data_IF_911265407272
#
_entry.id   IF_911265407272
#
_cell.length_a   1.000
_cell.length_b   1.000
_cell.length_c   1.000
_cell.angle_alpha   90.00
_cell.angle_beta   90.00
_cell.angle_gamma   90.00
#
_symmetry.space_group_name_H-M   'P 1'
#
loop_
_entity.id
_entity.type
_entity.pdbx_description
1 polymer ?
#
# COMPACT_ATOMS: atom_id res chain seq x y z
N UNK A 1 -11.29 -10.90 -15.08
CA UNK A 1 -10.61 -9.65 -15.52
C UNK A 1 -9.46 -9.74 -14.57
N UNK A 2 -9.57 -10.83 -13.32
CA UNK A 2 -8.56 -10.11 -12.19
C UNK A 2 -6.80 -11.16 -12.83
N UNK A 3 -7.00 -12.16 -14.02
CA UNK A 3 -5.45 -12.78 -14.23
C UNK A 3 -5.17 -11.68 -15.97
N UNK A 4 -6.25 -10.79 -16.46
CA UNK A 4 -5.93 -10.14 -17.48
C UNK A 4 -4.86 -9.10 -16.82
N UNK A 5 -5.27 -8.54 -16.18
CA UNK A 5 -4.48 -7.79 -14.92
C UNK A 5 -3.08 -7.94 -14.60
N UNK A 6 -3.13 -8.97 -14.12
CA UNK A 6 -1.65 -9.56 -13.23
C UNK A 6 -0.70 -9.91 -14.83
N UNK A 7 -1.57 -10.44 -15.96
CA UNK A 7 -0.35 -10.82 -16.60
C UNK A 7 0.02 -9.57 -17.63
N UNK A 8 -0.85 -8.59 -17.69
CA UNK A 8 -0.09 -7.12 -18.60
C UNK A 8 0.51 -6.39 -17.52
N UNK A 9 0.51 -6.57 -16.27
CA UNK A 9 1.30 -5.96 -14.88
C UNK A 9 2.76 -6.72 -15.05
N UNK A 10 2.70 -7.79 -15.48
CA UNK A 10 3.42 -8.87 -15.30
C UNK A 10 4.59 -9.00 -16.50
N UNK A 11 3.77 -8.52 -17.66
CA UNK A 11 3.95 -8.19 -19.04
C UNK A 11 5.25 -6.47 -19.01
N UNK A 12 4.51 -6.08 -18.24
CA UNK A 12 5.08 -4.70 -18.11
C UNK A 12 6.39 -4.52 -17.11
N UNK A 13 6.21 -5.27 -15.84
CA UNK A 13 7.20 -5.13 -14.71
C UNK A 13 8.19 -6.36 -15.00
N UNK A 14 7.78 -7.30 -15.01
CA UNK A 14 8.47 -8.66 -15.14
C UNK A 14 8.17 -9.32 -13.97
N UNK A 15 7.20 -8.58 -12.88
CA UNK A 15 7.06 -9.53 -11.83
C UNK A 15 5.46 -9.91 -11.83
N UNK A 16 5.61 -10.83 -10.82
CA UNK A 16 4.39 -11.48 -10.41
C UNK A 16 3.83 -10.79 -9.38
N UNK A 17 2.52 -9.91 -9.55
CA UNK A 17 1.75 -8.73 -9.50
C UNK A 17 1.64 -9.21 -7.51
N UNK A 18 0.45 -10.67 -7.18
CA UNK A 18 0.02 -10.55 -5.94
C UNK A 18 0.94 -11.27 -5.20
N UNK A 19 1.79 -12.40 -5.35
CA UNK A 19 2.97 -12.89 -4.52
C UNK A 19 3.80 -11.78 -4.05
N UNK A 20 4.53 -10.74 -5.34
CA UNK A 20 5.25 -9.80 -4.57
C UNK A 20 5.14 -8.77 -3.63
N UNK A 21 3.65 -8.42 -4.04
CA UNK A 21 2.76 -7.53 -2.85
C UNK A 21 2.75 -7.85 -1.98
N UNK A 22 1.75 -9.41 -2.08
CA UNK A 22 1.81 -9.96 -0.54
C UNK A 22 2.74 -10.28 0.45
N UNK A 23 3.91 -10.94 -0.14
CA UNK A 23 5.57 -10.86 0.54
C UNK A 23 6.23 -10.29 1.08
N UNK A 24 5.91 -8.89 0.38
CA UNK A 24 6.82 -7.54 0.70
C UNK A 24 6.04 -7.03 1.67
N UNK A 25 4.37 -7.26 1.81
CA UNK A 25 4.09 -6.46 2.99
C UNK A 25 4.02 -7.45 3.87
N UNK A 26 3.78 -8.42 3.95
CA UNK A 26 3.98 -9.62 4.98
C UNK A 26 5.04 -9.33 5.80
N UNK A 27 6.31 -9.33 4.98
CA UNK A 27 7.77 -8.87 5.44
C UNK A 27 7.93 -7.55 5.99
N UNK A 28 6.94 -6.52 5.91
CA UNK A 28 7.15 -5.16 6.58
C UNK A 28 5.90 -4.65 7.51
N UNK A 29 4.83 -5.18 7.27
CA UNK A 29 3.20 -5.08 7.99
C UNK A 29 3.66 -5.27 9.96
N UNK A 30 4.23 -6.19 10.30
CA UNK A 30 4.74 -5.77 11.98
C UNK A 30 5.34 -4.57 12.10
N UNK A 31 6.73 -4.01 11.61
CA UNK A 31 7.08 -2.86 11.44
C UNK A 31 6.53 -1.42 11.73
N UNK A 32 6.11 -1.65 10.52
CA UNK A 32 4.70 -0.56 10.30
C UNK A 32 3.69 -0.20 10.86
N UNK A 33 3.65 -1.50 11.60
CA UNK A 33 2.24 -1.33 13.19
C UNK A 33 3.10 -0.66 14.09
N UNK A 34 3.93 -1.25 14.39
CA UNK A 34 5.00 -0.82 15.90
C UNK A 34 4.75 0.12 15.61
N UNK A 35 5.33 0.92 14.41
CA UNK A 35 5.43 2.44 14.40
C UNK A 35 4.90 3.55 14.27
N UNK A 36 3.18 2.68 13.77
CA UNK A 36 1.89 3.55 14.09
C UNK A 36 1.65 3.35 15.09
N UNK A 37 1.78 2.61 16.04
CA UNK A 37 1.59 2.84 17.41
C UNK A 37 2.58 3.88 18.30
N UNK A 38 3.76 3.59 17.63
CA UNK A 38 4.66 5.01 18.45
C UNK A 38 4.16 6.31 17.67
N UNK A 39 3.80 6.41 16.73
CA UNK A 39 3.20 8.02 16.18
C UNK A 39 2.14 8.04 17.04
N UNK A 40 0.76 7.11 16.88
CA UNK A 40 -0.17 7.22 17.53
C UNK A 40 -0.33 7.93 19.34
N UNK A 41 0.41 6.97 19.81
CA UNK A 41 1.05 8.16 21.59
C UNK A 41 1.08 9.21 21.60
N UNK A 42 1.06 10.00 20.55
CA UNK A 42 1.51 11.31 20.45
C UNK A 42 0.67 12.38 20.56
N UNK A 43 -0.51 11.48 20.22
CA UNK A 43 -1.93 11.96 19.91
C UNK A 43 -2.34 12.65 18.66
N UNK A 44 -1.52 13.12 18.01
CA UNK A 44 -0.83 14.00 16.59
C UNK A 44 -1.57 13.19 15.21
N UNK A 45 -1.94 11.91 15.86
CA UNK A 45 -2.33 11.01 14.60
C UNK A 45 -3.78 10.18 14.77
N UNK A 46 -5.05 10.55 15.12
CA UNK A 46 -5.86 10.28 15.89
C UNK A 46 -6.74 8.63 14.75
N UNK A 47 -6.95 9.26 13.45
CA UNK A 47 -6.63 8.04 12.64
C UNK A 47 -6.18 6.70 12.74
N UNK A 48 -4.16 6.91 12.98
CA UNK A 48 -4.02 5.66 13.11
C UNK A 48 -4.10 5.33 14.58
N UNK A 49 -4.21 5.42 15.99
CA UNK A 49 -4.97 5.48 17.02
C UNK A 49 -6.06 4.45 17.00
N UNK A 50 -7.35 5.47 15.75
CA UNK A 50 -8.46 4.59 15.44
C UNK A 50 -8.43 3.04 14.65
N UNK A 51 -7.45 3.12 13.62
CA UNK A 51 -7.14 1.88 13.10
C UNK A 51 -6.39 0.85 13.77
N UNK A 52 -5.56 1.16 14.92
CA UNK A 52 -4.83 0.59 16.03
C UNK A 52 -6.36 -0.50 16.42
N UNK A 53 -6.54 0.30 17.64
CA UNK A 53 -7.64 0.14 18.11
C UNK A 53 -8.99 -0.91 17.55
N UNK A 54 -9.18 -0.71 16.16
CA UNK A 54 -9.65 -1.84 15.53
C UNK A 54 -9.07 -3.04 14.84
N UNK A 55 -8.06 -2.78 15.21
CA UNK A 55 -6.84 -4.27 14.89
C UNK A 55 -6.69 -5.43 16.45
N UNK A 56 -6.85 -4.23 17.55
CA UNK A 56 -7.04 -4.90 18.60
C UNK A 56 -7.72 -5.72 18.69
N UNK A 57 -9.96 -5.62 18.50
CA UNK A 57 -10.58 -6.23 18.29
C UNK A 57 -10.52 -7.34 18.00
N UNK A 58 -9.41 -7.55 16.81
CA UNK A 58 -9.45 -9.10 15.78
C UNK A 58 -8.50 -8.46 14.84
N UNK A 59 -7.43 -9.44 15.34
CA UNK A 59 -6.16 -9.50 15.19
C UNK A 59 -5.65 -10.54 14.55
N UNK A 60 -6.24 -11.21 13.08
CA UNK A 60 -5.50 -11.60 11.89
C UNK A 60 -5.16 -11.56 11.14
N UNK A 61 -4.29 -12.15 10.30
CA UNK A 61 -3.07 -11.57 9.19
C UNK A 61 -4.12 -11.13 7.92
N UNK A 62 -5.35 -10.86 7.61
CA UNK A 62 -5.56 -9.77 6.65
C UNK A 62 -6.20 -8.65 7.20
N UNK A 63 -6.17 -8.64 8.40
CA UNK A 63 -6.77 -7.21 9.47
C UNK A 63 -5.04 -6.25 9.69
N UNK A 64 -4.35 -7.12 9.87
CA UNK A 64 -2.59 -6.61 9.82
C UNK A 64 -2.46 -6.23 8.82
N UNK A 65 -2.73 -6.44 7.25
CA UNK A 65 -2.43 -6.16 5.76
C UNK A 65 -3.48 -5.12 5.84
N UNK A 66 -4.55 -5.12 6.46
CA UNK A 66 -5.31 -3.97 6.01
C UNK A 66 -5.32 -2.44 6.85
N UNK A 67 -4.68 -3.09 8.35
CA UNK A 67 -4.54 -1.84 9.16
C UNK A 67 -3.01 -1.23 8.50
N UNK A 68 -2.15 -1.89 8.04
CA UNK A 68 -0.62 -1.78 7.16
C UNK A 68 -1.50 -0.90 6.28
N UNK A 69 -2.27 -1.17 5.44
CA UNK A 69 -1.98 -0.37 3.76
C UNK A 69 -3.02 0.92 4.21
N UNK A 70 -4.43 0.85 4.82
CA UNK A 70 -4.82 1.94 5.37
C UNK A 70 -4.28 2.80 6.28
N UNK A 71 -3.32 2.64 7.64
CA UNK A 71 -2.29 3.04 8.35
C UNK A 71 -1.31 4.24 7.52
N UNK A 72 -0.75 3.56 6.50
CA UNK A 72 -0.06 4.33 5.68
C UNK A 72 0.10 5.83 5.44
N UNK A 73 -0.78 6.03 4.63
CA UNK A 73 -1.14 7.38 4.38
C UNK A 73 -1.51 8.24 5.40
N UNK A 74 -2.21 7.87 6.44
CA UNK A 74 -2.32 8.92 7.82
C UNK A 74 -0.54 8.97 8.47
N UNK A 75 0.24 8.11 8.42
CA UNK A 75 1.56 7.71 8.71
C UNK A 75 2.68 8.61 7.90
N UNK A 76 2.15 9.07 6.70
CA UNK A 76 2.86 9.83 5.74
C UNK A 76 2.27 11.36 5.90
N UNK A 77 3.66 12.21 6.10
CA UNK A 77 2.88 13.56 6.20
C UNK A 77 2.26 14.28 5.34
N UNK A 78 1.82 15.08 4.95
CA UNK A 78 0.90 15.51 4.09
C UNK A 78 0.28 14.59 2.59
N UNK A 79 -0.12 13.53 3.32
CA UNK A 79 -1.50 12.66 2.57
C UNK A 79 -2.60 12.36 2.92
N UNK A 80 -3.61 12.31 2.05
CA UNK A 80 -5.02 11.95 2.40
C UNK A 80 -5.69 10.95 1.61
N UNK A 81 -6.05 10.47 1.84
CA UNK A 81 -6.62 9.00 1.11
C UNK A 81 -8.40 9.33 0.84
N UNK A 82 -8.22 10.48 1.31
CA UNK A 82 -10.01 10.20 1.34
C UNK A 82 -10.80 10.37 0.02
N UNK A 83 -9.93 11.15 -1.18
CA UNK A 83 -10.40 10.76 -2.75
C UNK A 83 -10.02 9.48 -3.26
N UNK A 84 -9.26 8.80 -2.38
CA UNK A 84 -8.49 7.40 -3.00
C UNK A 84 -9.25 6.01 -2.48
N UNK A 85 -9.63 6.64 -0.99
CA UNK A 85 -10.11 5.11 -0.74
C UNK A 85 -10.92 5.79 0.20
N UNK A 86 -12.27 5.33 -0.27
CA UNK A 86 -14.01 5.03 -0.11
C UNK A 86 -14.45 3.93 0.48
N UNK A 87 -15.33 4.35 1.33
CA UNK A 87 -16.48 3.55 2.45
C UNK A 87 -17.94 3.22 1.29
N UNK A 88 -17.73 2.57 1.18
CA UNK A 88 -20.03 2.53 0.89
C UNK A 88 -20.59 1.68 1.36
N UNK A 89 -21.42 2.14 2.33
CA UNK A 89 -22.09 1.69 2.98
C UNK A 89 -23.21 0.70 2.00
N UNK A 90 -23.83 -0.90 2.04
CA UNK A 90 -24.78 -1.00 1.53
C UNK A 90 -25.89 -0.40 1.54
N UNK A 91 -26.14 -0.24 2.54
CA UNK A 91 -28.04 0.59 3.30
C UNK A 91 -27.63 1.85 3.15
N UNK A 92 -26.63 2.78 3.01
CA UNK A 92 -26.69 4.33 3.00
C UNK A 92 -26.50 4.91 2.08
N UNK A 93 -25.26 4.41 1.36
CA UNK A 93 -25.26 5.32 -0.05
C UNK A 93 -25.39 4.72 -1.26
N UNK A 94 -25.47 5.50 -2.32
CA UNK A 94 -25.58 4.96 -4.00
C UNK A 94 -23.94 5.16 -4.20
N UNK A 95 -23.65 3.99 -5.40
CA UNK A 95 -22.59 3.65 -6.07
C UNK A 95 -22.48 5.30 -6.97
N UNK A 96 -23.09 5.77 -7.33
CA UNK A 96 -22.91 7.24 -7.78
C UNK A 96 -22.71 7.99 -7.28
N UNK A 97 -22.65 8.36 -5.65
CA UNK A 97 -22.66 9.08 -4.80
C UNK A 97 -20.91 8.74 -4.06
N UNK A 98 -20.90 7.75 -3.63
CA UNK A 98 -19.91 7.22 -3.22
C UNK A 98 -18.30 7.27 -4.31
N UNK A 99 -19.01 7.24 -5.55
CA UNK A 99 -17.45 7.52 -6.92
C UNK A 99 -17.42 8.71 -7.19
N UNK A 100 -18.13 9.56 -6.79
CA UNK A 100 -18.47 11.12 -7.35
C UNK A 100 -17.14 11.73 -6.76
N UNK A 101 -16.41 12.30 -7.92
CA UNK A 101 -14.82 12.62 -8.22
C UNK A 101 -13.72 11.98 -8.01
N UNK A 102 -13.76 10.47 -7.60
CA UNK A 102 -12.70 9.51 -7.61
C UNK A 102 -12.10 9.50 -8.85
N UNK A 103 -10.58 9.69 -9.44
CA UNK A 103 -10.25 9.92 -10.57
C UNK A 103 -9.70 8.49 -10.07
N UNK A 104 -8.45 7.57 -9.40
CA UNK A 104 -8.47 6.45 -9.62
C UNK A 104 -8.30 6.05 -7.92
N UNK A 105 -8.72 4.71 -7.71
CA UNK A 105 -8.66 4.38 -6.26
C UNK A 105 -9.53 3.45 -5.68
N UNK A 106 -9.69 2.84 -4.71
CA UNK A 106 -10.55 1.79 -4.14
C UNK A 106 -12.06 2.04 -3.40
N UNK A 107 -12.83 1.65 -4.11
CA UNK A 107 -14.04 1.95 -3.06
C UNK A 107 -14.33 0.48 -2.15
N UNK A 108 -14.80 0.30 -1.05
CA UNK A 108 -14.73 -0.64 -0.21
C UNK A 108 -15.83 -0.52 0.29
N UNK A 109 -17.34 -1.44 -0.28
CA UNK A 109 -18.31 -2.02 0.14
C UNK A 109 -18.47 -2.77 1.57
N UNK A 110 -19.20 -2.25 2.68
CA UNK A 110 -19.26 -2.90 3.61
C UNK A 110 -21.17 -2.39 4.26
N UNK A 111 -21.17 -3.67 5.09
CA UNK A 111 -22.20 -3.76 6.08
C UNK A 111 -22.06 -3.38 7.49
N UNK A 112 -22.81 -3.28 8.34
CA UNK A 112 -23.07 -2.78 9.46
C UNK A 112 -21.51 -1.51 10.09
N UNK A 113 -21.50 -2.11 11.67
CA UNK A 113 -20.94 -0.72 12.04
C UNK A 113 -19.87 -0.43 10.98
N UNK A 114 -19.21 1.06 11.48
CA UNK A 114 -18.29 1.57 10.40
C UNK A 114 -17.36 2.34 12.01
N UNK A 115 -16.19 1.11 12.01
CA UNK A 115 -15.13 1.87 12.65
C UNK A 115 -14.04 2.73 12.08
N UNK A 116 -12.83 2.50 11.80
CA UNK A 116 -11.76 3.51 11.37
C UNK A 116 -11.68 2.24 10.03
N UNK A 117 -12.41 0.85 10.24
CA UNK A 117 -12.86 0.51 9.24
C UNK A 117 -13.50 -0.94 9.02
N UNK A 118 -14.47 -1.34 8.28
CA UNK A 118 -15.53 -2.83 9.16
C UNK A 118 -14.82 -3.80 9.07
N UNK A 119 -15.47 -4.39 9.83
CA UNK A 119 -15.31 -5.57 10.15
C UNK A 119 -16.09 -6.88 9.08
N UNK A 120 -17.02 -6.39 8.25
CA UNK A 120 -17.39 -7.11 7.42
C UNK A 120 -17.36 -6.27 6.14
N UNK A 121 -15.96 -6.60 5.02
CA UNK A 121 -16.38 -6.17 3.82
C UNK A 121 -16.69 -7.39 2.99
N UNK A 122 -17.95 -7.06 2.32
CA UNK A 122 -18.25 -7.74 1.09
C UNK A 122 -17.71 -7.70 -0.34
N UNK A 123 -17.25 -6.28 -0.71
CA UNK A 123 -16.88 -5.80 -2.06
C UNK A 123 -15.69 -5.31 -2.11
N UNK A 124 -14.36 -4.77 -2.72
CA UNK A 124 -13.78 -3.91 -2.85
C UNK A 124 -13.65 -3.45 -4.50
N UNK A 125 -13.76 -2.91 -4.83
CA UNK A 125 -14.23 -2.51 -6.66
C UNK A 125 -12.44 -1.16 -6.49
N UNK A 126 -12.17 -1.47 -7.54
CA UNK A 126 -11.51 0.25 -8.40
C UNK A 126 -11.75 0.97 -9.03
N UNK A 127 -11.82 1.97 -8.97
CA UNK A 127 -12.52 3.06 -9.42
C UNK A 127 -11.60 3.81 -10.29
N UNK A 128 -11.96 4.17 -12.15
CA UNK A 128 -11.24 5.16 -12.23
C UNK A 128 -11.77 5.60 -13.19
N UNK A 129 -11.89 7.44 -13.64
CA UNK A 129 -12.82 8.52 -13.40
C UNK A 129 -14.28 8.05 -13.07
N UNK A 130 -14.78 7.77 -11.97
CA UNK A 130 -16.26 7.58 -11.46
C UNK A 130 -16.50 6.74 -11.73
N UNK A 131 -15.65 5.41 -12.22
CA UNK A 131 -16.53 4.43 -13.02
C UNK A 131 -15.62 3.00 -12.64
N UNK A 132 -16.27 1.82 -12.07
CA UNK A 132 -16.07 0.65 -11.49
C UNK A 132 -15.48 -0.31 -12.99
N UNK A 133 -13.71 -0.02 -13.07
CA UNK A 133 -13.05 -1.07 -13.81
C UNK A 133 -12.80 -2.73 -12.96
N UNK A 134 -12.83 -2.55 -12.18
CA UNK A 134 -12.76 -4.18 -11.27
C UNK A 134 -13.25 -4.01 -10.28
N UNK A 135 -13.89 -5.40 -9.62
CA UNK A 135 -14.88 -5.44 -8.68
C UNK A 135 -15.19 -6.87 -7.75
N UNK A 136 -15.79 -7.54 -7.06
CA UNK A 136 -15.82 -8.77 -6.54
C UNK A 136 -14.30 -8.65 -5.64
N UNK A 137 -13.40 -8.10 -5.21
CA UNK A 137 -12.30 -8.38 -4.80
C UNK A 137 -12.72 -8.19 -3.04
N UNK A 138 -11.83 -9.68 -2.59
CA UNK A 138 -12.63 -9.88 -1.14
C UNK A 138 -11.58 -9.46 0.18
N UNK A 139 -10.45 -9.01 0.12
CA UNK A 139 -9.80 -8.27 0.52
C UNK A 139 -8.75 -7.25 0.33
N UNK A 140 -8.58 -5.95 1.20
CA UNK A 140 -7.97 -5.21 0.71
C UNK A 140 -6.67 -5.11 0.43
N UNK A 141 -6.08 -6.15 0.93
CA UNK A 141 -4.01 -6.02 0.37
C UNK A 141 -3.80 -6.37 -1.09
N UNK A 142 -5.35 -7.70 -1.35
CA UNK A 142 -5.33 -8.00 -2.47
C UNK A 142 -5.96 -6.95 -3.64
N UNK A 143 -6.72 -5.92 -3.62
CA UNK A 143 -7.48 -4.77 -3.88
C UNK A 143 -6.47 -3.78 -3.96
N UNK A 144 -4.90 -3.41 -3.45
CA UNK A 144 -4.23 -1.85 -3.62
C UNK A 144 -3.36 -3.43 -4.43
N UNK A 145 -3.01 -3.80 -4.72
CA UNK A 145 -2.35 -5.06 -5.34
C UNK A 145 -2.75 -4.42 -6.64
N UNK A 146 -4.64 -5.06 -6.82
CA UNK A 146 -5.12 -5.06 -8.57
C UNK A 146 -4.85 -3.50 -8.61
N UNK A 147 -4.96 -2.21 -7.81
CA UNK A 147 -5.09 -1.07 -8.41
C UNK A 147 -3.78 -0.56 -8.98
N UNK A 148 -2.49 -1.06 -8.09
CA UNK A 148 -1.15 -0.74 -8.81
C UNK A 148 -1.34 -2.01 -10.21
N UNK A 149 -2.05 -2.87 -10.16
CA UNK A 149 -1.66 -3.52 -11.47
C UNK A 149 -2.64 -2.71 -12.65
N UNK A 150 -3.61 -2.19 -12.33
CA UNK A 150 -4.65 -1.62 -13.30
C UNK A 150 -3.72 0.06 -13.23
N UNK A 151 -3.33 0.28 -12.51
CA UNK A 151 -2.64 1.73 -12.79
C UNK A 151 -1.63 1.30 -14.30
N UNK A 152 -0.87 0.51 -13.76
CA UNK A 152 0.38 0.15 -14.83
C UNK A 152 -0.63 -0.37 -16.24
N UNK A 153 -1.10 -1.43 -16.09
CA UNK A 153 -1.89 -1.87 -16.96
C UNK A 153 -2.76 -0.77 -18.09
N UNK A 154 -2.73 0.51 -17.46
CA UNK A 154 -3.15 1.93 -18.38
C UNK A 154 -2.87 3.15 -18.55
N UNK A 155 -1.18 3.08 -17.91
CA UNK A 155 -0.67 3.84 -17.93
C UNK A 155 -1.15 5.04 -16.81
N UNK A 156 -1.50 5.05 -16.01
CA UNK A 156 -2.05 6.05 -14.93
C UNK A 156 -0.83 6.84 -14.35
N UNK A 157 -0.95 8.01 -13.90
CA UNK A 157 -0.49 8.27 -12.83
C UNK A 157 -0.80 7.75 -11.31
N UNK A 158 -0.13 7.80 -10.12
CA UNK A 158 -0.59 7.98 -8.90
C UNK A 158 -1.23 8.66 -8.59
N UNK A 159 -2.60 8.77 -7.42
CA UNK A 159 -3.24 9.42 -6.86
C UNK A 159 -1.87 10.93 -6.35
N UNK A 160 -1.94 12.22 -6.74
CA UNK A 160 -1.40 12.85 -5.40
C UNK A 160 -1.43 12.80 -4.44
N UNK A 161 -2.47 12.45 -3.44
CA UNK A 161 -2.73 12.39 -2.73
C UNK A 161 -2.50 11.50 -1.80
N UNK A 162 -1.59 10.15 -2.50
CA UNK A 162 -1.11 9.22 -1.92
C UNK A 162 0.38 8.63 -2.34
N UNK A 163 0.69 10.15 -3.40
CA UNK A 163 2.17 9.99 -3.97
C UNK A 163 3.13 9.02 -2.99
N UNK A 164 3.43 9.21 -2.09
CA UNK A 164 4.60 8.52 -1.35
C UNK A 164 3.86 7.36 -0.77
N UNK A 165 2.51 6.92 -0.37
CA UNK A 165 2.38 5.89 0.13
C UNK A 165 2.11 4.85 -1.36
N UNK A 166 1.74 4.81 -2.44
CA UNK A 166 1.81 4.64 -3.69
C UNK A 166 3.08 4.51 -3.97
N UNK A 167 3.94 5.68 -4.03
CA UNK A 167 5.75 5.21 -3.80
C UNK A 167 6.33 4.10 -3.19
N UNK A 168 6.25 4.27 -2.05
CA UNK A 168 6.39 3.05 -1.05
C UNK A 168 5.95 1.55 -1.42
N UNK A 169 4.77 1.36 -1.69
CA UNK A 169 4.27 0.45 -2.41
C UNK A 169 4.86 -0.63 -3.60
N UNK A 170 5.16 0.29 -4.52
CA UNK A 170 6.19 -0.02 -5.57
C UNK A 170 8.15 -0.21 -5.43
N UNK A 171 7.82 1.13 -4.68
CA UNK A 171 9.51 0.69 -4.56
C UNK A 171 10.28 0.06 -3.41
N UNK A 172 8.99 -0.52 -2.56
CA UNK A 172 9.53 -1.30 -1.18
C UNK A 172 8.98 -2.47 -0.62
N UNK A 173 7.80 -2.71 -1.19
CA UNK A 173 7.27 -3.33 -1.23
C UNK A 173 6.78 -4.70 -2.40
N UNK A 174 6.76 -3.97 -3.43
CA UNK A 174 6.99 -4.73 -4.67
C UNK A 174 8.41 -4.73 -4.93
N UNK A 175 9.24 -3.52 -4.81
CA UNK A 175 10.66 -3.25 -5.40
C UNK A 175 11.01 -3.45 -7.19
N UNK A 176 10.10 -2.30 -7.65
CA UNK A 176 10.50 -2.01 -8.83
C UNK A 176 11.09 -0.98 -8.88
N UNK A 177 12.24 -0.60 -9.35
CA UNK A 177 13.47 0.36 -9.08
C UNK A 177 13.71 0.62 -8.07
N UNK A 178 14.22 -0.17 -7.22
CA UNK A 178 14.27 -0.14 -5.43
C UNK A 178 15.33 0.88 -5.16
N UNK A 179 15.97 1.76 -6.14
CA UNK A 179 16.88 2.69 -5.94
C UNK A 179 16.49 4.05 -6.21
N UNK A 180 15.15 4.38 -6.92
CA UNK A 180 14.30 5.03 -7.31
C UNK A 180 13.60 5.80 -6.57
N UNK A 181 13.84 6.23 -5.04
CA UNK A 181 13.37 6.30 -3.72
C UNK A 181 13.72 7.88 -3.12
N UNK A 182 12.04 8.83 -3.39
CA UNK A 182 12.23 9.63 -2.73
C UNK A 182 12.67 10.38 -1.04
N UNK A 183 13.39 11.13 -0.57
CA UNK A 183 13.82 11.09 0.39
C UNK A 183 12.94 10.90 1.86
N UNK A 184 11.54 11.25 1.24
CA UNK A 184 10.28 10.75 2.31
C UNK A 184 10.21 9.39 2.37
N UNK A 185 10.42 8.91 1.11
CA UNK A 185 9.90 7.07 1.43
C UNK A 185 11.04 6.67 2.08
N UNK A 186 12.43 6.68 1.12
CA UNK A 186 14.01 6.66 2.07
C UNK A 186 14.27 6.62 3.35
N UNK A 187 13.61 7.43 3.71
CA UNK A 187 13.59 7.54 5.40
C UNK A 187 12.43 6.69 6.16
N UNK A 188 11.65 6.33 5.75
CA UNK A 188 10.68 5.48 6.14
C UNK A 188 11.32 3.78 5.98
N UNK A 189 11.96 3.66 5.01
CA UNK A 189 12.20 2.48 4.58
C UNK A 189 13.44 2.36 5.33
N UNK A 190 14.68 3.73 5.99
CA UNK A 190 15.47 3.39 7.13
C UNK A 190 15.04 2.98 8.23
N UNK A 191 13.65 3.35 8.70
CA UNK A 191 13.26 2.92 9.98
C UNK A 191 13.27 1.70 10.10
N UNK A 192 12.29 1.42 8.86
CA UNK A 192 12.29 -0.45 8.64
C UNK A 192 13.09 -1.09 8.72
N UNK A 193 14.52 -0.71 8.58
CA UNK A 193 15.73 -1.67 8.48
C UNK A 193 15.70 -2.32 7.15
N UNK A 194 15.10 -1.71 6.41
CA UNK A 194 14.74 -2.64 4.96
C UNK A 194 16.30 -1.78 3.81
N UNK A 195 17.34 -1.76 4.52
CA UNK A 195 18.21 -1.69 3.53
C UNK A 195 18.76 -2.89 3.06
N UNK A 196 18.86 -3.15 1.92
CA UNK A 196 19.75 -4.13 1.12
C UNK A 196 20.83 -4.09 1.64
N UNK A 197 21.84 -5.04 1.71
CA UNK A 197 23.23 -5.37 2.38
C UNK A 197 23.98 -4.37 1.78
N UNK A 198 24.28 -2.99 2.08
CA UNK A 198 25.53 -2.78 1.41
C UNK A 198 26.60 -3.67 1.06
N UNK A 199 26.79 -4.60 -0.03
CA UNK A 199 28.04 -5.31 -0.30
C UNK A 199 28.95 -4.26 0.00
N UNK A 200 30.07 -4.47 0.96
CA UNK A 200 31.23 -3.46 1.14
C UNK A 200 31.94 -3.94 0.23
N UNK A 201 32.87 -3.11 -0.57
CA UNK A 201 33.94 -3.04 -1.40
C UNK A 201 34.94 -4.53 -1.10
N UNK A 202 35.08 -5.28 -1.57
CA UNK A 202 35.60 -6.38 -1.16
C UNK A 202 37.28 -5.84 -0.92
N UNK A 203 38.20 -5.84 0.41
CA UNK A 203 39.35 -5.23 0.38
C UNK A 203 40.38 -6.21 -0.24
N UNK A 204 39.60 -7.29 -0.61
CA UNK A 204 41.17 -8.14 -1.12
C UNK A 204 41.44 -7.42 -2.19
N UNK A 205 40.96 -6.62 -3.06
CA UNK A 205 41.26 -6.00 -4.35
C UNK A 205 42.04 -4.73 -4.30
N UNK A 206 42.18 -4.28 -3.01
CA UNK A 206 43.50 -3.44 -2.93
C UNK A 206 44.79 -3.70 -2.23
N UNK A 207 44.69 -5.16 -2.01
CA UNK A 207 46.41 -5.94 -2.06
C UNK A 207 47.03 -6.31 -2.92
N UNK A 208 46.25 -7.04 -4.17
CA UNK A 208 46.86 -6.68 -5.45
C UNK A 208 47.44 -5.51 -6.29
N UNK A 209 47.37 -4.24 -6.50
CA UNK A 209 47.86 -2.93 -6.65
C UNK A 209 48.67 -2.78 -5.83
N UNK A 210 49.20 -2.94 -4.67
CA UNK A 210 50.49 -2.73 -3.95
C UNK A 210 51.40 -3.51 -4.30
N UNK A 211 51.90 -4.55 -4.80
CA UNK A 211 52.91 -5.31 -5.09
C UNK A 211 53.40 -5.54 -6.46
N UNK A 212 53.18 -4.41 -7.03
CA UNK A 212 54.08 -4.36 -8.41
C UNK A 212 54.54 -2.65 -8.34
N UNK A 213 54.84 -1.66 -7.35
CA UNK A 213 55.25 -0.59 -7.72
C UNK A 213 57.01 -0.60 -7.13
#
# INVERSE_FOLDING_TARGET
>A
MNCRVQAEFQRIVTTDLLSSFLDGLDGLAPKLLEFYKGASRTGKKPALKSILDCLEKDDTNERRRTAALLGLSHYMSGENQANVIRMCDAHGDTLEEAMKGMQVGLLIGYEGERDAFPQQIFNVAVVVEETIVLHNLKDVACSFAMLLGIIYSLNLQYPLEMKYSFEFLQRVVIKIQPDQVSAKVHGLKNKLGVNGKKKKPNETLKKISQVHQ
#
